data_IF_072164400963
#
_entry.id   IF_072164400963
#
_cell.length_a   1.000
_cell.length_b   1.000
_cell.length_c   1.000
_cell.angle_alpha   90.00
_cell.angle_beta   90.00
_cell.angle_gamma   90.00
#
_symmetry.space_group_name_H-M   'P 1'
#
loop_
_entity.id
_entity.type
_entity.pdbx_description
1 polymer ?
#
# COMPACT_ATOMS: atom_id res chain seq x y z
N UNK A 1 -8.10 16.99 26.19
CA UNK A 1 -7.16 15.93 25.39
C UNK A 1 -8.26 15.36 24.45
N UNK A 2 -7.98 14.93 23.11
CA UNK A 2 -8.56 14.17 22.47
C UNK A 2 -8.98 13.10 22.52
N UNK A 3 -10.17 12.33 22.46
CA UNK A 3 -9.99 10.46 22.43
C UNK A 3 -9.43 9.92 21.43
N UNK A 4 -8.59 8.83 21.70
CA UNK A 4 -8.26 8.12 20.54
C UNK A 4 -8.87 7.74 19.64
N UNK A 5 -8.95 7.42 18.35
CA UNK A 5 -10.30 6.78 17.47
C UNK A 5 -9.02 5.68 17.11
N UNK A 6 -9.57 4.24 17.59
CA UNK A 6 -9.16 3.06 16.85
C UNK A 6 -9.85 2.68 15.68
N UNK A 7 -8.69 2.18 14.39
CA UNK A 7 -9.25 1.57 13.45
C UNK A 7 -8.46 0.75 13.50
N UNK A 8 -9.46 -0.72 13.23
CA UNK A 8 -9.21 -2.07 13.48
C UNK A 8 -9.90 -2.79 12.14
N UNK A 9 -9.08 -2.85 11.14
CA UNK A 9 -9.82 -3.18 9.63
C UNK A 9 -8.42 -4.28 9.27
N UNK A 10 -8.12 -5.30 10.00
CA UNK A 10 -6.91 -6.12 9.48
C UNK A 10 -6.00 -5.60 9.25
N UNK A 11 -5.58 -6.15 7.43
CA UNK A 11 -3.99 -5.79 6.84
C UNK A 11 -4.44 -4.13 6.18
N UNK A 12 -5.85 -3.71 6.18
CA UNK A 12 -5.54 -2.06 5.58
C UNK A 12 -5.60 -1.47 6.58
N UNK A 13 -6.05 -1.34 8.06
CA UNK A 13 -6.05 -0.69 8.63
C UNK A 13 -5.43 0.55 8.98
N UNK A 14 -3.85 0.24 8.96
CA UNK A 14 -2.82 1.65 8.68
C UNK A 14 -3.64 2.92 7.74
N UNK A 15 -3.90 2.32 6.31
CA UNK A 15 -4.29 2.99 4.98
C UNK A 15 -5.47 3.66 5.63
N UNK A 16 -6.71 2.69 5.88
CA UNK A 16 -7.75 3.15 6.99
C UNK A 16 -7.96 4.28 7.25
N UNK A 17 -6.92 4.35 8.42
CA UNK A 17 -6.71 5.04 9.95
C UNK A 17 -6.45 6.46 9.36
N UNK A 18 -5.21 6.35 7.80
CA UNK A 18 -5.18 7.56 7.00
C UNK A 18 -6.01 8.07 6.64
N UNK A 19 -7.11 7.32 5.76
CA UNK A 19 -8.12 8.08 5.14
C UNK A 19 -9.36 8.39 6.53
N UNK A 20 -9.56 7.97 7.42
CA UNK A 20 -9.96 8.71 8.58
C UNK A 20 -9.41 9.98 9.01
N UNK A 21 -8.16 9.66 8.90
CA UNK A 21 -7.34 11.36 9.67
C UNK A 21 -7.84 12.23 8.27
N UNK A 22 -7.71 12.08 6.98
CA UNK A 22 -7.62 12.90 5.92
C UNK A 22 -8.98 13.52 6.10
N UNK A 23 -10.05 12.43 6.35
CA UNK A 23 -11.61 13.00 6.12
C UNK A 23 -11.70 14.27 7.45
N UNK A 24 -11.78 13.66 8.56
CA UNK A 24 -11.80 14.58 9.44
C UNK A 24 -10.51 15.71 9.79
N UNK A 25 -9.77 15.83 9.02
CA UNK A 25 -9.12 17.09 8.78
C UNK A 25 -9.77 18.10 7.57
N UNK A 26 -10.46 17.60 6.66
CA UNK A 26 -11.34 18.37 5.88
C UNK A 26 -12.60 19.04 6.46
N UNK A 27 -13.27 18.08 7.29
CA UNK A 27 -14.17 19.04 8.22
C UNK A 27 -13.52 19.86 9.05
N UNK A 28 -12.62 20.19 8.51
CA UNK A 28 -11.74 21.63 9.35
C UNK A 28 -12.21 21.65 10.75
N UNK A 29 -12.81 20.38 11.58
CA UNK A 29 -12.63 20.19 13.29
C UNK A 29 -11.49 19.92 13.95
N UNK A 30 -9.88 19.71 12.88
CA UNK A 30 -9.09 19.34 13.74
C UNK A 30 -7.90 19.98 12.80
N UNK A 31 -6.83 20.82 13.27
CA UNK A 31 -6.01 21.67 12.63
C UNK A 31 -4.91 20.19 12.06
N UNK A 32 -4.56 19.38 12.64
CA UNK A 32 -3.46 18.16 12.66
C UNK A 32 -4.33 16.93 13.63
N UNK A 33 -3.75 15.50 12.56
CA UNK A 33 -4.04 14.56 13.45
C UNK A 33 -2.75 13.32 13.22
N UNK A 34 -2.80 12.92 14.29
CA UNK A 34 -1.43 11.81 14.60
C UNK A 34 -2.04 10.21 14.06
N UNK A 35 -1.39 9.70 13.46
CA UNK A 35 -1.52 8.27 12.66
C UNK A 35 -0.38 7.48 13.16
N UNK A 36 -0.91 6.43 14.04
CA UNK A 36 -0.31 5.67 14.73
C UNK A 36 -0.58 4.46 14.11
N UNK A 37 0.66 3.11 13.37
CA UNK A 37 0.18 2.03 12.93
C UNK A 37 1.09 1.22 13.63
N UNK A 38 0.87 0.43 14.86
CA UNK A 38 1.83 -0.64 15.52
C UNK A 38 1.03 -1.90 15.59
N UNK A 39 1.92 -3.07 15.33
CA UNK A 39 1.54 -4.50 15.13
C UNK A 39 2.86 -5.43 15.55
N UNK A 40 2.53 -6.24 16.79
CA UNK A 40 3.82 -6.96 17.00
C UNK A 40 3.47 -8.58 16.71
N UNK A 41 4.15 -9.42 16.19
CA UNK A 41 3.93 -10.75 16.39
C UNK A 41 3.25 -11.27 17.87
N UNK A 42 2.49 -12.11 18.11
CA UNK A 42 2.06 -13.06 18.46
C UNK A 42 1.90 -14.65 18.36
N UNK A 43 1.75 -15.59 19.55
CA UNK A 43 1.19 -16.92 19.22
C UNK A 43 0.01 -17.04 18.24
N UNK A 44 -0.60 -16.06 18.43
CA UNK A 44 -1.93 -16.09 18.34
C UNK A 44 -1.92 -16.19 16.93
N UNK A 45 -1.47 -14.79 15.89
CA UNK A 45 -1.43 -14.29 14.84
C UNK A 45 -0.27 -15.59 14.45
N UNK A 46 0.84 -15.75 14.86
CA UNK A 46 1.56 -17.06 14.00
C UNK A 46 0.88 -17.86 13.79
N UNK A 47 0.17 -18.55 14.73
CA UNK A 47 -0.99 -19.58 14.83
C UNK A 47 -2.20 -19.78 13.81
N UNK A 48 -2.96 -18.34 13.71
CA UNK A 48 -3.41 -17.81 12.63
C UNK A 48 -3.24 -17.83 11.04
N UNK A 49 -2.44 -17.72 10.86
CA UNK A 49 -1.10 -17.41 9.34
C UNK A 49 -0.92 -18.70 9.46
N UNK A 50 -0.16 -19.29 9.56
CA UNK A 50 -0.18 -21.27 9.54
C UNK A 50 -1.62 -22.18 9.35
N UNK A 51 -2.66 -21.42 10.34
CA UNK A 51 -3.36 -22.39 9.84
C UNK A 51 -4.23 -22.51 8.34
N UNK A 52 -4.44 -20.84 8.17
CA UNK A 52 -4.69 -20.56 6.82
C UNK A 52 -3.31 -21.06 5.40
N UNK A 53 -2.05 -21.67 6.17
CA UNK A 53 -1.48 -21.91 4.87
C UNK A 53 -0.73 -20.70 4.37
N UNK A 54 -0.31 -19.60 4.82
CA UNK A 54 0.00 -18.73 3.96
C UNK A 54 1.16 -18.16 4.60
N UNK A 55 1.88 -18.66 5.54
CA UNK A 55 3.50 -19.05 5.62
C UNK A 55 3.95 -19.41 4.90
N UNK A 56 5.63 -18.82 4.64
CA UNK A 56 6.52 -19.21 4.08
C UNK A 56 7.74 -19.78 4.77
N UNK A 57 7.94 -20.54 4.37
CA UNK A 57 9.58 -21.20 5.36
C UNK A 57 10.77 -20.38 4.23
N UNK A 58 10.85 -20.09 3.62
CA UNK A 58 11.91 -18.88 3.19
C UNK A 58 11.10 -17.71 2.89
N UNK A 59 12.26 -16.60 2.68
CA UNK A 59 11.99 -15.10 2.65
C UNK A 59 11.14 -14.69 1.33
N UNK A 60 9.89 -14.46 1.51
CA UNK A 60 8.75 -14.12 0.58
C UNK A 60 9.62 -13.64 -0.74
N UNK A 61 8.85 -13.65 -1.94
CA UNK A 61 9.39 -12.86 -2.71
C UNK A 61 8.21 -12.83 -4.08
N UNK A 62 7.39 -11.05 -3.64
CA UNK A 62 6.07 -10.85 -3.93
C UNK A 62 5.78 -10.97 -5.53
N UNK A 63 4.78 -11.28 -6.15
CA UNK A 63 5.00 -11.87 -8.21
C UNK A 63 5.79 -12.83 -8.28
N UNK A 64 6.66 -13.28 -7.75
CA UNK A 64 7.53 -14.09 -8.25
C UNK A 64 6.71 -15.72 -8.62
N UNK A 65 6.90 -16.08 -10.05
CA UNK A 65 6.75 -17.87 -9.96
C UNK A 65 6.68 -18.46 -9.11
N UNK A 66 7.85 -18.93 -8.53
CA UNK A 66 8.38 -19.42 -7.14
C UNK A 66 7.77 -18.78 -6.01
N UNK A 67 6.59 -17.90 -5.81
CA UNK A 67 6.42 -17.60 -4.42
C UNK A 67 5.33 -19.02 -3.72
N UNK A 68 5.61 -18.54 -2.79
CA UNK A 68 4.59 -19.70 -1.89
C UNK A 68 3.90 -19.56 -0.80
N UNK A 69 4.27 -18.08 0.17
CA UNK A 69 3.66 -17.59 0.94
C UNK A 69 4.84 -16.14 1.58
N UNK A 70 3.71 -15.75 2.47
CA UNK A 70 4.38 -14.51 3.21
C UNK A 70 5.35 -14.79 4.27
N UNK A 71 6.18 -13.73 4.82
CA UNK A 71 6.45 -13.96 6.29
C UNK A 71 6.13 -12.74 6.94
N UNK A 72 5.86 -12.94 8.30
CA UNK A 72 5.44 -12.28 9.45
C UNK A 72 6.76 -10.94 10.09
N UNK A 73 6.25 -9.78 9.88
CA UNK A 73 7.29 -8.82 10.52
C UNK A 73 6.62 -8.20 11.95
N UNK A 74 7.21 -7.04 12.29
CA UNK A 74 6.72 -6.58 13.36
C UNK A 74 7.37 -4.65 13.30
N UNK A 75 6.19 -3.92 13.15
CA UNK A 75 6.47 -2.45 13.03
C UNK A 75 5.83 -1.39 13.82
N UNK A 76 5.92 -0.40 14.35
CA UNK A 76 6.01 0.74 14.24
C UNK A 76 5.83 1.55 13.90
N UNK A 77 4.63 2.92 13.38
CA UNK A 77 5.02 3.47 12.19
C UNK A 77 3.82 5.06 12.88
N UNK A 78 4.85 6.33 12.39
CA UNK A 78 4.04 7.49 12.71
C UNK A 78 3.37 8.25 11.74
N UNK A 79 2.81 8.91 11.49
CA UNK A 79 2.25 9.65 10.20
C UNK A 79 1.68 10.79 11.21
N UNK A 80 2.01 12.43 10.83
CA UNK A 80 1.23 13.50 10.87
C UNK A 80 0.76 14.18 9.89
N UNK A 81 -0.64 14.42 10.19
CA UNK A 81 -1.06 14.78 9.01
C UNK A 81 -1.72 16.09 9.33
N UNK A 82 -1.90 17.48 8.42
CA UNK A 82 -2.31 18.68 8.99
C UNK A 82 -2.82 19.59 7.65
N UNK A 83 -3.77 20.41 8.10
CA UNK A 83 -4.64 20.82 7.04
C UNK A 83 -3.46 22.29 6.83
N UNK A 84 -2.20 22.48 7.25
CA UNK A 84 -1.44 24.00 7.28
C UNK A 84 -0.26 23.66 6.27
N UNK A 85 -0.32 24.11 5.03
CA UNK A 85 1.38 23.74 4.01
C UNK A 85 2.25 24.26 5.03
N UNK A 86 2.95 23.21 4.61
CA UNK A 86 4.78 22.76 5.53
C UNK A 86 5.38 23.92 5.48
N UNK A 87 5.77 24.51 5.79
CA UNK A 87 7.18 25.75 5.44
C UNK A 87 8.21 24.68 4.87
N UNK A 88 8.89 23.49 4.73
CA UNK A 88 9.71 22.99 3.88
C UNK A 88 9.57 22.12 2.99
N UNK A 89 9.55 22.23 1.43
CA UNK A 89 8.97 20.79 0.85
C UNK A 89 10.59 20.10 0.61
N UNK A 90 10.23 19.03 -0.13
CA UNK A 90 8.89 18.45 -0.54
C UNK A 90 8.13 17.76 0.55
N UNK A 91 7.24 17.66 0.04
CA UNK A 91 5.67 17.37 0.95
C UNK A 91 5.02 16.33 0.28
N UNK A 92 4.40 15.41 1.13
CA UNK A 92 3.40 14.71 0.31
C UNK A 92 1.70 15.11 0.89
N UNK A 93 1.02 15.14 0.20
CA UNK A 93 -0.31 15.67 0.26
C UNK A 93 -1.53 14.56 -0.45
N UNK A 94 -2.07 14.00 0.78
CA UNK A 94 -3.24 12.88 0.62
C UNK A 94 -4.34 13.23 -0.28
N UNK A 95 -4.65 12.78 -1.62
CA UNK A 95 -5.59 13.49 -2.76
C UNK A 95 -6.90 13.10 -3.02
N UNK A 96 -6.78 11.18 -2.93
CA UNK A 96 -7.38 10.62 -2.37
C UNK A 96 -7.77 9.32 -1.86
N UNK A 97 -8.47 8.92 -1.50
CA UNK A 97 -9.08 7.38 -0.46
C UNK A 97 -10.03 6.96 -1.14
N UNK A 98 -10.25 5.32 -0.86
CA UNK A 98 -11.21 4.34 -1.17
C UNK A 98 -11.07 3.44 -0.37
N UNK A 99 -11.93 3.09 -0.02
CA UNK A 99 -12.38 1.53 0.61
C UNK A 99 -13.39 0.55 0.19
N UNK A 100 -13.17 -0.63 -0.31
CA UNK A 100 -14.20 -1.26 -0.92
C UNK A 100 -14.12 -2.68 -0.01
N UNK A 101 -15.13 -3.74 -0.19
CA UNK A 101 -15.26 -5.11 0.27
C UNK A 101 -15.61 -5.91 -0.53
N UNK A 102 -14.68 -7.36 -0.75
CA UNK A 102 -15.19 -8.06 -1.89
C UNK A 102 -16.59 -9.05 -1.50
N UNK A 103 -16.78 -8.93 -0.29
CA UNK A 103 -18.48 -9.36 -0.16
C UNK A 103 -18.12 -11.04 -0.15
N UNK A 104 -16.83 -11.64 0.11
CA UNK A 104 -16.55 -13.05 -1.33
C UNK A 104 -16.27 -14.06 0.15
N UNK A 105 -15.14 -14.09 0.54
CA UNK A 105 -14.69 -14.69 1.82
C UNK A 105 -13.46 -14.62 2.74
N UNK A 106 -13.24 -14.73 4.09
CA UNK A 106 -13.02 -14.40 5.09
C UNK A 106 -11.69 -14.40 5.14
N UNK A 107 -10.55 -15.24 4.12
CA UNK A 107 -9.26 -14.86 4.15
C UNK A 107 -9.04 -15.34 2.41
N UNK A 108 -9.41 -15.53 1.81
CA UNK A 108 -9.37 -15.70 0.32
C UNK A 108 -9.33 -14.01 -0.56
N UNK A 109 -9.07 -13.61 -1.19
CA UNK A 109 -9.27 -12.60 -2.33
C UNK A 109 -10.56 -12.73 -3.13
N UNK A 110 -11.13 -12.19 -3.37
CA UNK A 110 -12.08 -12.17 -4.76
C UNK A 110 -11.04 -12.38 -6.10
N UNK A 111 -11.33 -13.49 -6.83
CA UNK A 111 -10.81 -14.12 -7.91
C UNK A 111 -10.40 -12.54 -8.92
N UNK A 112 -11.61 -12.07 -9.17
CA UNK A 112 -12.01 -11.16 -10.18
C UNK A 112 -11.54 -9.66 -9.64
N UNK A 113 -10.22 -9.90 -8.53
CA UNK A 113 -9.92 -8.54 -7.94
C UNK A 113 -11.17 -7.35 -7.90
N UNK A 114 -11.61 -7.29 -7.83
CA UNK A 114 -12.88 -6.16 -7.78
C UNK A 114 -12.92 -5.50 -6.90
N UNK A 115 -12.84 -5.48 -5.43
CA UNK A 115 -12.66 -4.53 -4.06
C UNK A 115 -11.26 -4.09 -4.58
N UNK A 116 -10.20 -4.10 -4.82
CA UNK A 116 -8.78 -3.57 -5.42
C UNK A 116 -8.90 -2.78 -6.58
N UNK A 117 -9.70 -2.94 -7.44
CA UNK A 117 -10.13 -2.16 -9.04
C UNK A 117 -11.26 -1.26 -8.12
N UNK A 118 -12.00 -1.00 -7.84
CA UNK A 118 -12.74 -0.53 -6.95
C UNK A 118 -11.79 0.43 -6.11
N UNK A 119 -11.53 -0.02 -5.47
CA UNK A 119 -10.07 1.40 -4.50
C UNK A 119 -9.11 2.11 -5.76
N UNK A 120 -8.59 1.04 -6.86
CA UNK A 120 -7.94 1.81 -7.69
C UNK A 120 -8.38 2.97 -8.36
N UNK A 121 -10.04 2.59 -8.92
CA UNK A 121 -10.71 3.52 -9.94
C UNK A 121 -11.44 5.12 -8.84
N UNK A 122 -11.58 4.65 -7.60
CA UNK A 122 -11.78 6.16 -6.82
C UNK A 122 -10.46 7.07 -5.96
N UNK A 123 -9.11 6.16 -6.55
CA UNK A 123 -7.75 7.11 -6.12
C UNK A 123 -7.17 8.12 -7.39
N UNK A 124 -7.85 7.03 -8.80
CA UNK A 124 -7.76 7.71 -10.39
C UNK A 124 -8.87 8.51 -10.23
N UNK A 125 -10.06 9.05 -9.60
CA UNK A 125 -10.33 9.86 -10.36
C UNK A 125 -10.06 11.28 -10.65
N UNK A 126 -10.25 12.34 -11.39
CA UNK A 126 -9.74 13.63 -11.56
C UNK A 126 -7.84 13.55 -11.87
N UNK A 127 -7.41 12.36 -11.95
CA UNK A 127 -5.81 12.03 -11.94
C UNK A 127 -5.63 11.10 -13.20
N UNK A 128 -4.41 11.32 -14.34
CA UNK A 128 -4.26 10.41 -15.53
C UNK A 128 -3.17 9.79 -14.98
N UNK A 129 -3.55 8.32 -15.21
CA UNK A 129 -2.29 7.09 -15.01
C UNK A 129 -0.87 7.23 -15.76
N UNK A 130 -1.04 8.20 -16.79
CA UNK A 130 0.58 8.96 -16.86
C UNK A 130 1.09 9.59 -15.66
N UNK A 131 0.89 10.25 -14.84
CA UNK A 131 1.00 11.01 -13.92
C UNK A 131 1.38 9.97 -12.39
N UNK A 132 0.98 8.87 -12.40
CA UNK A 132 1.03 7.73 -11.24
C UNK A 132 2.58 7.71 -11.54
N UNK A 133 3.27 7.81 -10.89
CA UNK A 133 5.05 7.47 -10.70
C UNK A 133 5.07 5.84 -10.13
N UNK A 134 4.34 5.50 -9.45
CA UNK A 134 4.90 4.17 -8.71
C UNK A 134 3.36 3.83 -8.11
N UNK A 135 3.39 2.33 -7.98
CA UNK A 135 2.42 1.68 -6.94
C UNK A 135 3.10 0.89 -6.11
N UNK A 136 3.03 1.55 -4.52
CA UNK A 136 3.29 0.26 -3.56
C UNK A 136 2.02 -0.57 -3.25
N UNK A 137 2.35 -1.84 -3.94
CA UNK A 137 0.95 -2.71 -3.46
C UNK A 137 1.02 -3.55 -2.59
N UNK A 138 0.23 -4.34 -1.88
CA UNK A 138 -0.01 -5.37 -0.88
C UNK A 138 0.95 -6.16 -1.34
N UNK A 139 1.18 -6.95 -2.01
CA UNK A 139 1.98 -8.16 -2.65
C UNK A 139 2.87 -9.13 -1.33
N UNK A 140 1.92 -9.78 -1.41
CA UNK A 140 2.02 -10.81 -0.31
C UNK A 140 3.13 -11.86 -0.77
N UNK A 141 3.29 -12.32 -1.57
CA UNK A 141 3.64 -13.69 -2.15
C UNK A 141 2.84 -14.93 -1.51
N UNK A 142 1.86 -14.47 -1.34
CA UNK A 142 1.08 -15.22 -1.64
C UNK A 142 0.22 -15.46 -3.25
N UNK A 143 -0.53 -17.11 -3.64
CA UNK A 143 -0.40 -17.01 -4.86
C UNK A 143 -2.10 -16.61 -4.92
N UNK A 144 -2.75 -16.21 -4.33
CA UNK A 144 -3.51 -15.52 -4.96
C UNK A 144 -4.53 -14.65 -4.27
N UNK A 145 -3.27 -13.72 -3.78
CA UNK A 145 -3.30 -12.36 -3.69
C UNK A 145 -2.65 -11.40 -4.61
N UNK A 146 -1.51 -11.92 -5.04
CA UNK A 146 -0.59 -11.54 -5.82
C UNK A 146 -1.48 -11.51 -7.36
N UNK A 147 -2.02 -12.57 -7.58
CA UNK A 147 -2.84 -13.04 -9.25
C UNK A 147 -4.01 -11.72 -8.81
N UNK A 148 -4.25 -11.80 -7.45
CA UNK A 148 -5.74 -10.82 -7.80
C UNK A 148 -5.36 -9.77 -7.85
N UNK A 149 -4.33 -9.07 -7.02
CA UNK A 149 -3.41 -7.81 -7.48
C UNK A 149 -3.32 -7.46 -8.75
N UNK A 150 -2.56 -8.49 -9.53
CA UNK A 150 -2.49 -8.25 -11.36
C UNK A 150 -3.34 -7.60 -11.65
N UNK A 151 -4.71 -8.89 -11.38
CA UNK A 151 -6.04 -8.65 -12.19
C UNK A 151 -6.53 -7.28 -12.47
N UNK A 152 -6.60 -6.73 -10.92
CA UNK A 152 -6.59 -5.25 -10.48
C UNK A 152 -5.98 -4.38 -11.09
N UNK A 153 -4.91 -4.46 -11.07
CA UNK A 153 -3.99 -3.56 -11.64
C UNK A 153 -4.46 -3.35 -13.30
N UNK A 154 -4.33 -4.26 -13.81
CA UNK A 154 -4.32 -4.66 -15.03
C UNK A 154 -6.00 -4.31 -15.42
N UNK A 155 -6.84 -4.44 -15.13
CA UNK A 155 -8.35 -3.79 -15.62
C UNK A 155 -8.15 -2.51 -15.32
N UNK A 156 -7.46 -1.78 -14.36
CA UNK A 156 -7.61 -0.89 -14.31
C UNK A 156 -6.65 0.03 -14.98
N UNK A 157 -6.05 -0.30 -16.37
CA UNK A 157 -4.99 -0.02 -17.39
C UNK A 157 -3.59 0.60 -16.90
N UNK A 158 -3.36 0.22 -15.48
CA UNK A 158 -2.25 0.66 -14.98
C UNK A 158 -0.90 -0.61 -15.00
N UNK A 159 -0.50 -1.57 -15.59
CA UNK A 159 0.12 -2.45 -15.74
C UNK A 159 1.53 -2.08 -15.78
N UNK A 160 1.57 -0.40 -16.59
CA UNK A 160 2.65 0.05 -17.00
C UNK A 160 3.72 0.33 -15.93
N UNK A 161 2.84 0.90 -14.86
CA UNK A 161 3.18 2.04 -13.68
C UNK A 161 4.07 1.14 -13.04
N UNK A 162 5.16 1.51 -12.52
CA UNK A 162 6.34 0.77 -11.60
C UNK A 162 5.55 0.20 -10.59
N UNK A 163 5.96 -0.81 -9.98
CA UNK A 163 5.25 -1.84 -8.62
C UNK A 163 6.93 -1.74 -7.56
N UNK A 164 5.92 -1.60 -6.43
CA UNK A 164 7.00 -1.89 -5.60
C UNK A 164 6.11 -2.49 -4.36
N UNK A 165 6.89 -3.92 -4.02
CA UNK A 165 6.30 -4.77 -2.89
C UNK A 165 7.27 -5.16 -1.66
N UNK A 166 6.89 -3.92 -1.06
CA UNK A 166 7.59 -3.95 0.32
C UNK A 166 8.20 -5.28 0.88
N UNK A 167 7.00 -6.21 1.43
CA UNK A 167 7.13 -7.34 2.10
C UNK A 167 7.85 -8.22 1.80
N UNK A 168 8.50 -8.53 0.48
CA UNK A 168 9.70 -8.69 0.18
C UNK A 168 10.81 -9.02 0.93
N UNK A 169 11.29 -7.49 1.39
CA UNK A 169 12.21 -6.95 2.78
C UNK A 169 12.20 -7.36 4.08
N UNK A 170 10.69 -6.91 4.44
CA UNK A 170 10.93 -7.24 6.28
C UNK A 170 9.22 -7.89 6.37
N UNK A 171 9.06 -9.19 5.64
CA UNK A 171 7.52 -9.24 5.51
C UNK A 171 6.50 -8.53 5.90
N UNK A 172 5.47 -9.32 6.15
CA UNK A 172 4.20 -8.24 6.63
C UNK A 172 3.67 -8.20 8.13
N UNK A 173 3.75 -6.48 8.04
CA UNK A 173 3.86 -5.90 9.26
C UNK A 173 2.40 -5.55 9.89
N UNK A 174 1.29 -6.37 9.19
CA UNK A 174 -0.06 -6.85 9.45
C UNK A 174 -0.54 -5.02 9.36
N UNK A 175 -1.44 -4.67 10.48
CA UNK A 175 -2.39 -3.39 10.67
C UNK A 175 -1.49 -1.99 10.07
N UNK A 176 -0.03 -2.36 10.74
CA UNK A 176 1.19 -1.11 10.93
C UNK A 176 1.67 -1.37 9.56
N UNK A 177 1.29 -2.23 7.90
CA UNK A 177 1.52 -2.04 6.71
C UNK A 177 1.28 -1.10 6.25
N UNK A 178 0.17 -0.74 6.40
CA UNK A 178 -0.05 0.54 5.81
C UNK A 178 0.30 1.91 5.78
N UNK A 179 0.66 2.38 7.50
CA UNK A 179 1.76 3.33 7.46
C UNK A 179 3.21 2.99 7.08
N UNK A 180 3.96 2.06 7.48
CA UNK A 180 5.25 2.07 6.89
C UNK A 180 5.41 1.73 5.47
N UNK A 181 4.55 1.55 4.80
CA UNK A 181 4.92 0.83 3.05
C UNK A 181 4.64 2.13 2.76
N UNK A 182 3.55 2.97 3.34
CA UNK A 182 3.52 5.03 2.91
C UNK A 182 4.68 5.51 2.72
N UNK A 183 5.09 5.34 4.39
CA UNK A 183 6.25 6.22 4.54
C UNK A 183 7.24 5.42 3.59
N UNK A 184 7.54 4.32 3.72
CA UNK A 184 8.93 4.20 2.62
C UNK A 184 8.71 4.45 1.34
N UNK A 185 7.66 4.46 0.86
CA UNK A 185 7.00 4.95 -0.70
C UNK A 185 7.56 6.37 -0.79
N UNK A 186 7.24 6.97 -0.02
CA UNK A 186 7.77 8.57 -0.01
C UNK A 186 9.11 8.71 0.30
N UNK A 187 9.75 7.74 1.11
CA UNK A 187 11.46 7.93 1.31
C UNK A 187 11.94 7.91 0.08
N UNK A 188 11.55 6.66 -0.46
CA UNK A 188 12.06 5.97 -1.78
C UNK A 188 11.76 6.73 -3.20
N UNK A 189 10.79 7.60 -3.18
CA UNK A 189 10.37 9.10 -4.39
C UNK A 189 11.45 10.09 -3.93
N UNK A 190 10.93 10.54 -2.71
CA UNK A 190 12.21 11.57 -2.50
C UNK A 190 13.40 11.72 -2.94
N UNK A 191 13.84 9.96 -2.87
CA UNK A 191 15.21 9.97 -3.17
C UNK A 191 15.47 9.72 -4.71
N UNK A 192 14.21 9.83 -5.65
CA UNK A 192 14.03 9.79 -6.91
C UNK A 192 14.28 7.97 -7.68
N UNK A 193 13.85 6.99 -5.90
CA UNK A 193 14.56 5.75 -6.60
C UNK A 193 13.13 4.79 -6.87
N UNK A 194 12.87 3.70 -7.75
CA UNK A 194 11.35 2.68 -7.71
C UNK A 194 12.11 1.53 -7.03
N UNK A 195 12.12 1.44 -5.72
CA UNK A 195 12.62 0.32 -5.18
C UNK A 195 12.79 -1.09 -5.86
N UNK A 196 13.54 -1.98 -6.02
CA UNK A 196 13.33 -3.23 -6.62
C UNK A 196 12.56 -4.06 -5.75
N UNK A 197 11.95 -5.36 -6.16
CA UNK A 197 11.10 -6.08 -5.33
C UNK A 197 11.77 -7.34 -5.34
N UNK A 198 12.62 -7.82 -4.20
CA UNK A 198 13.85 -8.59 -3.95
C UNK A 198 13.17 -9.88 -3.81
N UNK A 199 14.43 -10.52 -4.62
CA UNK A 199 14.10 -12.34 -5.16
C UNK A 199 13.07 -11.94 -6.04
N UNK A 200 12.44 -11.06 -6.78
CA UNK A 200 12.00 -11.09 -7.82
C UNK A 200 12.43 -11.51 -9.25
N UNK A 201 11.98 -12.59 -9.97
CA UNK A 201 12.95 -13.36 -10.97
C UNK A 201 11.55 -13.66 -12.05
N UNK A 202 11.27 -14.20 -12.07
CA UNK A 202 9.92 -14.47 -13.20
C UNK A 202 8.55 -14.13 -13.21
N UNK A 203 7.95 -13.84 -13.99
CA UNK A 203 6.28 -13.13 -13.86
C UNK A 203 5.61 -14.43 -13.04
N UNK A 204 5.34 -14.50 -12.22
CA UNK A 204 4.55 -15.02 -11.50
C UNK A 204 2.59 -15.33 -11.48
N UNK A 205 2.18 -14.13 -12.20
CA UNK A 205 0.99 -13.88 -12.29
C UNK A 205 0.69 -13.62 -13.57
N UNK A 206 -0.79 -13.83 -14.00
CA UNK A 206 -1.68 -14.03 -15.49
C UNK A 206 -1.24 -12.91 -16.24
N UNK A 207 -1.18 -11.68 -15.38
CA UNK A 207 -0.90 -10.51 -16.43
C UNK A 207 0.38 -10.01 -15.37
N UNK A 208 1.43 -9.29 -16.74
CA UNK A 208 2.98 -8.89 -16.45
C UNK A 208 2.73 -7.70 -15.94
N UNK A 209 3.02 -7.90 -14.80
CA UNK A 209 3.02 -5.65 -14.06
C UNK A 209 4.90 -5.44 -14.46
N UNK A 210 4.65 -4.19 -14.44
CA UNK A 210 6.34 -3.17 -14.04
C UNK A 210 6.92 -3.67 -12.92
N UNK A 211 7.49 -4.78 -12.65
CA UNK A 211 8.00 -5.08 -11.65
C UNK A 211 9.47 -5.12 -12.03
N UNK A 212 10.65 -5.00 -11.27
CA UNK A 212 11.96 -4.93 -11.32
C UNK A 212 12.68 -5.39 -10.37
N UNK A 213 13.52 -6.01 -10.34
CA UNK A 213 14.54 -6.85 -9.51
C UNK A 213 15.53 -5.70 -9.24
N UNK A 214 15.88 -5.06 -9.84
CA UNK A 214 16.90 -3.71 -9.57
C UNK A 214 16.05 -2.46 -9.00
N UNK A 215 17.10 -1.89 -8.51
CA UNK A 215 16.38 -0.48 -8.35
C UNK A 215 16.51 0.71 -9.53
N UNK A 216 15.95 0.88 -9.64
CA UNK A 216 15.69 1.94 -11.15
C UNK A 216 15.45 3.59 -9.96
N UNK A 217 16.25 4.08 -10.99
CA UNK A 217 16.09 5.90 -10.95
C UNK A 217 15.19 6.44 -11.69
N UNK A 218 14.35 7.18 -11.15
CA UNK A 218 13.60 8.23 -12.20
C UNK A 218 14.16 9.52 -12.57
N UNK A 219 13.89 9.96 -13.32
CA UNK A 219 14.67 10.65 -14.60
C UNK A 219 13.73 12.00 -13.97
N UNK A 220 12.49 11.98 -13.80
CA UNK A 220 11.76 12.60 -13.69
C UNK A 220 11.72 13.55 -11.83
N UNK A 221 10.89 14.31 -11.54
CA UNK A 221 10.37 14.63 -10.00
C UNK A 221 8.80 13.63 -9.83
N UNK A 222 8.55 12.92 -8.80
CA UNK A 222 7.70 12.31 -8.92
C UNK A 222 6.11 13.03 -8.35
N UNK A 223 5.09 12.27 -9.34
CA UNK A 223 4.08 13.25 -9.14
C UNK A 223 3.07 12.74 -8.30
N UNK A 224 2.68 11.87 -8.27
CA UNK A 224 1.33 10.76 -7.65
C UNK A 224 2.01 9.25 -7.14
N UNK A 225 1.48 8.79 -6.51
CA UNK A 225 1.69 7.36 -5.67
C UNK A 225 0.69 6.77 -5.25
N UNK A 226 0.30 5.50 -5.83
CA UNK A 226 -0.82 5.15 -4.92
C UNK A 226 -0.28 3.76 -3.89
N UNK A 227 -0.64 4.13 -2.93
CA UNK A 227 -0.65 2.79 -2.05
C UNK A 227 -1.74 1.85 -2.06
N UNK A 228 -2.09 0.61 -2.44
CA UNK A 228 -2.99 -0.23 -2.61
C UNK A 228 -2.75 -1.51 -1.44
N UNK A 229 -3.76 -1.74 -0.37
CA UNK A 229 -3.77 -2.67 0.49
C UNK A 229 -5.12 -3.63 0.42
N UNK A 230 -4.94 -5.15 0.49
CA UNK A 230 -5.79 -6.01 0.69
C UNK A 230 -5.59 -6.67 2.18
N UNK A 231 -6.82 -7.28 2.74
CA UNK A 231 -6.90 -7.42 4.03
C UNK A 231 -7.61 -8.76 4.42
N UNK A 232 -7.46 -9.75 5.17
CA UNK A 232 -8.78 -10.70 5.61
C UNK A 232 -10.06 -9.72 5.90
N UNK A 233 -11.00 -10.92 5.80
CA UNK A 233 -12.62 -9.90 5.12
C UNK A 233 -13.02 -9.80 4.45
N UNK A 234 -11.84 -9.64 3.58
CA UNK A 234 -12.14 -9.00 1.95
C UNK A 234 -11.86 -7.33 1.73
N UNK A 235 -11.52 -7.03 2.58
CA UNK A 235 -11.20 -5.67 2.72
C UNK A 235 -9.94 -5.23 1.84
N UNK A 236 -10.27 -3.91 1.34
CA UNK A 236 -9.32 -3.14 0.14
C UNK A 236 -9.63 -2.15 0.61
N UNK A 237 -8.07 -0.96 0.52
CA UNK A 237 -8.12 0.56 0.54
C UNK A 237 -6.84 0.47 -0.43
N UNK A 238 -7.40 1.97 -0.69
CA UNK A 238 -5.94 3.26 -1.89
C UNK A 238 -5.92 4.14 -1.20
N UNK A 239 -5.28 4.73 -1.14
CA UNK A 239 -4.93 6.35 -1.14
C UNK A 239 -4.03 6.37 -2.28
N UNK A 240 -4.32 8.03 -2.77
CA UNK A 240 -3.59 8.53 -3.52
C UNK A 240 -2.80 9.65 -3.17
N UNK A 241 -1.21 9.88 -3.03
CA UNK A 241 -0.35 10.65 -2.62
C UNK A 241 0.07 11.49 -3.61
N UNK A 242 -0.05 13.22 -3.45
CA UNK A 242 0.79 13.85 -4.70
C UNK A 242 1.88 14.05 -3.83
N UNK A 243 3.23 14.77 -4.48
CA UNK A 243 4.24 15.15 -4.64
C UNK A 243 4.36 16.82 -4.40
N UNK A 244 4.49 17.94 -4.33
CA UNK A 244 4.65 18.95 -4.36
C UNK A 244 5.83 19.25 -4.69
N UNK A 245 6.41 19.80 -5.76
CA UNK A 245 7.37 20.26 -6.37
C UNK A 245 7.78 21.35 -5.65
N UNK A 246 9.38 21.40 -5.60
CA UNK A 246 9.72 22.80 -5.33
C UNK A 246 9.68 23.73 -5.59
N UNK A 247 8.96 23.80 -7.13
CA UNK A 247 8.64 25.37 -7.62
C UNK A 247 7.22 26.00 -6.86
N UNK A 248 6.13 25.68 -6.01
CA UNK A 248 5.57 26.55 -5.66
C UNK A 248 5.95 27.67 -4.59
N UNK A 249 6.94 28.67 -4.93
CA UNK A 249 7.33 29.28 -4.40
C UNK A 249 7.07 30.59 -5.69
N UNK A 250 6.11 30.89 -5.83
CA UNK A 250 5.42 31.93 -5.81
C UNK A 250 3.87 32.46 -5.50
#
# INVERSE_FOLDING_TARGET
>A
PNTPIVVSNACISGVSAQIAAWRLLQTKKYATAVVIGCDVQSQFIVSGFQSFKALSPEPCRPFDQSRIGLNLGEAVATMIWSNAKPEHTPYCRLTAGGMHNDASHISGPIRTGEGSYRCLMDVLQDCNISDITAISVHGTATPYNDEMEAIAIFRAGMQHVPIMAFKGYYGHTMGAAGLVETILTMLALEHKTILANPRYKEVGTTHTLNISAENRMLDTNPMHFIKLLSGFGGCNAAIRLTYSANNDSK
#
